data_IF_315663130680
#
_entry.id   IF_315663130680
#
_cell.length_a   1.000
_cell.length_b   1.000
_cell.length_c   1.000
_cell.angle_alpha   90.00
_cell.angle_beta   90.00
_cell.angle_gamma   90.00
#
_symmetry.space_group_name_H-M   'P 1'
#
loop_
_entity.id
_entity.type
_entity.pdbx_description
1 polymer ?
#
# COMPACT_ATOMS: atom_id res chain seq x y z
N UNK A 1 -4.11 4.70 2.25
CA UNK A 1 -5.37 5.09 2.92
C UNK A 1 -4.84 5.19 4.30
N UNK A 2 -4.34 6.11 5.61
CA UNK A 2 -3.88 6.27 6.75
C UNK A 2 -5.19 6.24 7.13
N UNK A 3 -5.72 5.19 8.28
CA UNK A 3 -6.86 5.89 9.44
C UNK A 3 -5.59 6.92 10.03
N UNK A 4 -5.85 8.17 9.97
CA UNK A 4 -5.57 8.88 10.39
C UNK A 4 -6.21 8.81 11.89
N UNK A 5 -5.84 8.97 12.76
CA UNK A 5 -5.81 9.43 14.30
C UNK A 5 -6.85 10.95 13.73
N UNK A 6 -8.09 10.93 13.59
CA UNK A 6 -9.23 11.76 13.33
C UNK A 6 -9.24 12.63 14.77
N UNK A 7 -8.95 11.80 15.73
CA UNK A 7 -9.12 12.93 16.74
C UNK A 7 -7.93 13.51 17.08
N UNK A 8 -6.52 13.15 17.22
CA UNK A 8 -5.60 13.99 17.42
C UNK A 8 -5.45 14.99 16.36
N UNK A 9 -6.08 14.73 14.78
CA UNK A 9 -5.84 15.83 14.18
C UNK A 9 -6.52 16.72 14.32
N UNK A 10 -7.95 16.05 14.64
CA UNK A 10 -9.11 17.40 15.06
C UNK A 10 -8.72 18.04 16.12
N UNK A 11 -7.99 18.06 17.34
CA UNK A 11 -6.98 18.12 18.15
C UNK A 11 -6.14 19.84 17.69
N UNK A 12 -5.24 19.17 16.99
CA UNK A 12 -4.21 19.63 16.31
C UNK A 12 -5.08 20.68 15.86
N UNK A 13 -5.53 20.48 14.68
CA UNK A 13 -6.45 21.90 14.05
C UNK A 13 -7.47 22.56 14.38
N UNK A 14 -7.55 22.21 15.77
CA UNK A 14 -8.70 22.77 16.72
C UNK A 14 -7.79 23.99 17.77
N UNK A 15 -6.52 23.45 17.78
CA UNK A 15 -5.29 24.09 18.14
C UNK A 15 -4.70 24.76 17.49
N UNK A 16 -4.82 24.95 16.15
CA UNK A 16 -3.57 25.55 15.45
C UNK A 16 -4.16 27.18 15.43
N UNK A 17 -2.90 27.70 15.42
CA UNK A 17 -3.46 29.50 15.22
C UNK A 17 -3.64 29.39 13.44
N UNK A 18 -4.40 30.62 13.00
CA UNK A 18 -5.18 30.72 12.19
C UNK A 18 -3.81 30.92 10.74
N UNK A 19 -3.09 31.24 10.60
CA UNK A 19 -1.89 31.33 10.47
C UNK A 19 -1.51 29.23 9.63
N UNK A 20 -1.13 28.40 10.79
CA UNK A 20 -0.71 27.28 10.48
C UNK A 20 -2.36 26.74 10.02
N UNK A 21 -3.47 26.95 10.31
CA UNK A 21 -4.91 26.80 9.23
C UNK A 21 -4.79 26.93 8.55
N UNK A 22 -4.87 27.59 7.85
CA UNK A 22 -5.19 28.43 6.49
C UNK A 22 -3.46 28.17 5.82
N UNK A 23 -2.12 27.44 5.95
CA UNK A 23 -1.32 26.88 5.21
C UNK A 23 -1.55 25.41 5.12
N UNK A 24 -2.53 24.77 6.36
CA UNK A 24 -2.90 23.67 6.15
C UNK A 24 -4.19 23.75 4.91
N UNK A 25 -4.90 24.48 4.74
CA UNK A 25 -6.26 24.51 4.10
C UNK A 25 -5.31 24.84 2.74
N UNK A 26 -4.66 25.53 2.51
CA UNK A 26 -3.92 25.73 1.52
C UNK A 26 -3.21 24.82 0.81
N UNK A 27 -2.66 23.41 1.39
CA UNK A 27 -2.12 22.32 0.99
C UNK A 27 -3.13 21.15 1.02
N UNK A 28 -4.59 21.71 0.95
CA UNK A 28 -5.52 20.51 1.17
C UNK A 28 -5.96 19.65 -0.74
N UNK A 29 -5.05 20.28 -1.65
CA UNK A 29 -5.81 19.27 -2.62
C UNK A 29 -5.22 17.88 -2.69
N UNK A 30 -3.75 17.73 -2.00
CA UNK A 30 -3.04 16.56 -1.40
C UNK A 30 -3.13 15.60 -0.16
N UNK A 31 -4.28 16.59 0.28
CA UNK A 31 -4.54 16.03 1.62
C UNK A 31 -5.74 14.82 1.63
N UNK A 32 -5.57 13.54 2.38
CA UNK A 32 -6.64 12.76 2.98
C UNK A 32 -7.79 13.11 2.77
N UNK A 33 -9.05 12.43 2.11
CA UNK A 33 -10.09 13.06 2.43
C UNK A 33 -11.04 13.21 3.90
N UNK A 34 -10.39 12.68 4.67
CA UNK A 34 -10.95 12.67 5.62
C UNK A 34 -10.74 13.80 6.47
N UNK A 35 -9.30 14.03 6.14
CA UNK A 35 -8.77 15.55 6.24
C UNK A 35 -9.62 16.86 6.03
N UNK A 36 -10.25 16.60 4.60
CA UNK A 36 -10.59 17.55 4.16
C UNK A 36 -12.10 17.54 4.84
N UNK A 37 -12.71 16.87 5.21
CA UNK A 37 -13.98 16.76 6.24
C UNK A 37 -13.27 17.82 7.50
N UNK A 38 -12.32 17.43 8.02
CA UNK A 38 -11.99 17.88 9.47
C UNK A 38 -11.62 19.52 9.59
N UNK A 39 -11.21 19.51 8.30
CA UNK A 39 -10.64 20.77 8.18
C UNK A 39 -12.08 21.52 8.16
N UNK A 40 -12.75 21.56 6.81
CA UNK A 40 -14.22 21.73 6.54
C UNK A 40 -15.05 22.27 8.23
N UNK A 41 -14.82 21.08 8.75
CA UNK A 41 -15.99 21.26 10.14
C UNK A 41 -15.08 22.36 10.90
N UNK A 42 -14.21 22.53 11.14
CA UNK A 42 -13.17 23.73 11.96
C UNK A 42 -13.17 24.74 11.06
N UNK A 43 -13.01 25.11 9.69
CA UNK A 43 -13.25 26.07 9.33
C UNK A 43 -14.84 26.44 9.83
N UNK A 44 -15.55 26.35 9.39
CA UNK A 44 -17.19 26.63 10.02
C UNK A 44 -16.89 27.02 11.12
N UNK A 45 -16.40 26.33 12.10
CA UNK A 45 -16.38 26.45 13.72
C UNK A 45 -15.65 27.60 14.16
N UNK A 46 -14.73 28.26 12.81
CA UNK A 46 -14.16 29.57 13.24
C UNK A 46 -15.13 30.69 12.36
N UNK A 47 -15.52 30.09 11.75
CA UNK A 47 -16.71 31.09 10.98
C UNK A 47 -16.15 31.85 9.88
N UNK A 48 -14.94 31.09 9.05
CA UNK A 48 -14.10 31.24 8.03
C UNK A 48 -14.72 30.72 6.36
N UNK A 49 -14.57 30.81 5.85
CA UNK A 49 -15.39 30.43 4.77
C UNK A 49 -14.17 30.07 3.73
N UNK A 50 -13.57 28.87 2.91
CA UNK A 50 -12.95 28.58 2.34
C UNK A 50 -13.62 27.47 0.65
N UNK A 51 -14.12 28.54 -0.12
CA UNK A 51 -14.36 27.59 -1.14
C UNK A 51 -13.62 26.94 -1.91
N UNK A 52 -12.32 26.50 -1.90
CA UNK A 52 -12.03 25.92 -2.81
C UNK A 52 -11.40 24.59 -1.77
N UNK A 53 -11.93 24.50 -0.41
CA UNK A 53 -11.51 23.23 0.46
C UNK A 53 -13.30 22.58 0.74
N UNK A 54 -14.35 23.47 0.56
CA UNK A 54 -15.47 22.95 0.11
C UNK A 54 -15.44 22.36 -1.83
N UNK A 55 -15.02 23.26 -2.58
CA UNK A 55 -14.95 22.29 -3.99
C UNK A 55 -14.40 20.50 -3.52
N UNK A 56 -13.14 20.81 -3.06
CA UNK A 56 -12.58 19.27 -2.45
C UNK A 56 -13.24 19.04 -1.76
N UNK A 57 -14.03 18.94 -0.75
CA UNK A 57 -14.31 18.36 -0.02
C UNK A 57 -16.04 17.45 -0.61
N UNK A 58 -16.71 18.05 -1.73
CA UNK A 58 -17.80 18.32 -2.25
C UNK A 58 -17.24 16.80 -3.83
N UNK A 59 -16.50 17.75 -3.99
CA UNK A 59 -15.49 16.59 -4.95
C UNK A 59 -15.28 15.26 -4.43
N UNK A 60 -14.75 14.66 -3.22
CA UNK A 60 -14.64 13.56 -2.25
C UNK A 60 -16.00 12.82 -2.67
N UNK A 61 -17.09 13.53 -1.48
CA UNK A 61 -17.69 12.79 -1.30
C UNK A 61 -18.29 12.65 -3.00
N UNK A 62 -18.55 13.12 -3.57
CA UNK A 62 -19.25 12.81 -5.12
C UNK A 62 -18.24 12.11 -5.85
N UNK A 63 -17.10 11.83 -5.38
CA UNK A 63 -16.06 10.51 -6.20
C UNK A 63 -16.75 8.74 -5.20
N UNK A 64 -17.27 9.07 -4.00
CA UNK A 64 -17.99 8.10 -3.55
C UNK A 64 -16.81 6.95 -2.95
N UNK A 65 -15.44 7.30 -2.09
CA UNK A 65 -14.32 6.59 -2.37
C UNK A 65 -14.74 5.56 -0.99
N UNK A 66 -15.22 6.01 0.69
CA UNK A 66 -15.66 5.36 1.03
C UNK A 66 -16.68 3.87 1.24
N UNK A 67 -17.34 4.26 0.39
CA UNK A 67 -18.19 3.42 -0.02
C UNK A 67 -17.80 2.08 -0.98
N UNK A 68 -17.14 2.60 -2.15
CA UNK A 68 -16.50 1.82 -3.14
C UNK A 68 -15.62 0.90 -2.26
N UNK A 69 -14.64 1.38 -1.52
CA UNK A 69 -13.59 0.24 -0.93
C UNK A 69 -14.19 -0.39 -0.20
N UNK A 70 -15.05 -0.19 0.76
CA UNK A 70 -16.11 -0.94 1.47
C UNK A 70 -16.58 -2.17 0.75
N UNK A 71 -16.68 -2.07 -0.24
CA UNK A 71 -17.99 -2.81 -1.22
C UNK A 71 -17.16 -4.45 -2.13
N UNK A 72 -15.64 -3.57 -1.65
CA UNK A 72 -14.59 -4.55 -2.42
C UNK A 72 -14.76 -6.20 -2.06
N UNK A 73 -15.48 -6.94 -2.81
CA UNK A 73 -15.63 -8.63 -2.60
C UNK A 73 -14.88 -9.27 -3.60
N UNK A 74 -15.18 -10.64 -3.35
CA UNK A 74 -14.18 -11.56 -4.00
C UNK A 74 -14.13 -11.49 -5.60
N UNK A 75 -15.21 -11.69 -6.22
CA UNK A 75 -15.40 -11.36 -7.72
C UNK A 75 -13.95 -10.13 -8.71
N UNK A 76 -14.10 -8.78 -7.80
CA UNK A 76 -13.78 -7.84 -7.85
C UNK A 76 -12.29 -8.11 -7.86
N UNK A 77 -11.26 -8.46 -6.65
CA UNK A 77 -10.63 -8.90 -6.76
C UNK A 77 -9.96 -9.94 -7.70
N UNK A 78 -10.83 -10.90 -8.14
CA UNK A 78 -10.33 -12.08 -9.08
C UNK A 78 -10.46 -11.20 -10.83
N UNK A 79 -11.27 -10.69 -10.78
CA UNK A 79 -11.36 -9.58 -12.19
C UNK A 79 -10.01 -8.99 -11.84
N UNK A 80 -10.00 -8.08 -10.87
CA UNK A 80 -8.61 -7.37 -11.26
C UNK A 80 -7.28 -8.21 -11.10
N UNK A 81 -7.35 -9.37 -10.65
CA UNK A 81 -5.63 -10.20 -10.85
C UNK A 81 -5.62 -10.81 -12.31
N UNK A 82 -7.11 -10.94 -12.72
CA UNK A 82 -7.25 -11.71 -14.08
C UNK A 82 -6.63 -10.58 -14.81
N UNK A 83 -6.72 -9.15 -15.32
CA UNK A 83 -6.63 -7.80 -15.60
C UNK A 83 -4.80 -8.00 -15.96
N UNK A 84 -4.39 -7.93 -14.24
CA UNK A 84 -3.34 -7.55 -14.15
C UNK A 84 -2.42 -9.01 -14.95
N UNK A 85 -3.09 -10.07 -14.67
CA UNK A 85 -1.83 -11.01 -15.55
C UNK A 85 -1.95 -11.36 -16.86
N UNK A 86 -3.35 -11.27 -17.38
CA UNK A 86 -3.52 -10.47 -19.08
C UNK A 86 -2.26 -9.70 -19.40
N UNK A 87 -1.86 -8.01 -18.67
CA UNK A 87 -1.85 -6.89 -18.67
C UNK A 87 -0.13 -6.87 -18.59
N UNK A 88 0.59 -7.80 -17.48
CA UNK A 88 1.65 -7.36 -17.23
C UNK A 88 2.87 -9.33 -17.56
N UNK A 89 3.74 -8.80 -17.81
CA UNK A 89 4.77 -9.68 -18.07
C UNK A 89 4.23 -10.96 -17.10
N UNK A 90 4.77 -12.27 -17.78
CA UNK A 90 4.53 -13.83 -17.65
C UNK A 90 5.84 -13.67 -16.09
N UNK A 91 6.84 -13.24 -16.19
CA UNK A 91 7.87 -13.18 -15.20
C UNK A 91 7.74 -11.56 -15.15
N UNK A 92 6.88 -11.07 -14.33
CA UNK A 92 6.91 -9.68 -13.82
C UNK A 92 7.50 -9.31 -12.64
N UNK A 93 8.03 -10.33 -12.19
CA UNK A 93 9.38 -10.62 -10.36
C UNK A 93 10.25 -11.51 -10.88
N UNK A 94 11.34 -11.33 -10.34
CA UNK A 94 12.63 -11.92 -9.97
C UNK A 94 12.46 -13.70 -9.70
N UNK A 95 12.04 -13.06 -8.81
CA UNK A 95 11.08 -14.39 -8.06
C UNK A 95 9.93 -14.65 -7.86
N UNK A 96 8.92 -15.52 -8.23
CA UNK A 96 7.30 -15.92 -8.52
C UNK A 96 6.91 -15.72 -6.62
N UNK A 97 7.50 -14.73 -5.99
CA UNK A 97 6.89 -15.03 -4.65
C UNK A 97 6.08 -13.84 -3.76
N UNK A 98 5.76 -13.69 -2.76
CA UNK A 98 5.81 -12.11 -1.88
C UNK A 98 7.57 -11.65 -1.11
N UNK A 99 7.22 -10.51 -1.14
CA UNK A 99 8.65 -9.82 -0.42
C UNK A 99 8.05 -10.05 0.89
N UNK A 100 8.61 -10.30 2.07
CA UNK A 100 8.53 -9.99 3.80
C UNK A 100 9.31 -9.12 3.79
N UNK A 101 8.97 -8.67 5.31
CA UNK A 101 9.71 -7.67 6.17
C UNK A 101 11.24 -8.47 6.28
N UNK A 102 11.14 -9.52 6.57
CA UNK A 102 12.41 -10.37 7.20
C UNK A 102 13.40 -10.72 6.13
N UNK A 103 13.14 -10.71 4.58
CA UNK A 103 14.10 -10.85 3.57
C UNK A 103 14.53 -9.53 3.28
N UNK A 104 13.45 -8.20 3.10
CA UNK A 104 13.76 -6.60 3.33
C UNK A 104 15.46 -6.41 4.23
N UNK A 105 15.81 -7.33 5.46
CA UNK A 105 16.67 -6.64 6.64
C UNK A 105 16.07 -5.66 7.15
N UNK A 106 14.60 -5.32 7.46
CA UNK A 106 14.19 -4.11 7.97
C UNK A 106 14.81 -3.74 9.54
N UNK A 107 14.54 -5.49 10.44
CA UNK A 107 15.40 -5.33 11.56
C UNK A 107 16.77 -5.00 11.50
N UNK A 108 17.56 -5.33 10.60
CA UNK A 108 18.93 -4.73 10.63
C UNK A 108 19.50 -3.66 10.85
N UNK A 109 18.65 -2.82 9.99
CA UNK A 109 18.76 -1.08 9.46
C UNK A 109 18.78 -0.32 10.82
N UNK A 110 18.78 -0.81 12.14
CA UNK A 110 18.33 -0.30 13.41
C UNK A 110 19.49 1.33 13.40
N UNK A 111 20.43 1.65 12.43
CA UNK A 111 21.62 2.66 12.95
C UNK A 111 21.70 3.63 11.86
N UNK A 112 20.58 3.39 10.67
CA UNK A 112 20.24 4.33 9.64
C UNK A 112 19.26 5.12 10.06
N UNK A 113 19.34 6.48 9.07
CA UNK A 113 18.42 7.45 9.17
C UNK A 113 16.80 6.74 8.67
N UNK A 114 15.82 7.23 8.35
CA UNK A 114 14.76 6.40 8.42
C UNK A 114 14.49 6.31 6.62
N UNK A 115 15.30 7.67 6.09
CA UNK A 115 14.92 7.21 4.57
C UNK A 115 15.91 6.54 3.88
N UNK A 116 17.57 6.39 4.30
CA UNK A 116 18.14 5.61 3.30
C UNK A 116 17.80 4.12 4.21
N UNK A 117 17.18 4.19 5.08
CA UNK A 117 16.56 2.40 5.15
C UNK A 117 15.12 2.20 4.21
N UNK A 118 14.14 3.16 3.80
CA UNK A 118 13.23 3.44 2.68
C UNK A 118 13.98 2.85 1.48
N UNK A 119 15.06 3.83 1.13
CA UNK A 119 15.77 4.01 -0.28
C UNK A 119 16.46 2.04 -0.75
N UNK A 120 16.77 1.51 0.72
CA UNK A 120 17.41 0.62 0.30
C UNK A 120 16.28 -0.94 -0.04
N UNK A 121 14.99 -0.61 1.13
CA UNK A 121 13.95 -1.15 0.78
C UNK A 121 13.21 -1.49 -0.91
N UNK A 122 13.41 0.49 -1.29
CA UNK A 122 13.60 0.66 -2.80
C UNK A 122 14.17 -0.13 -3.62
N UNK A 123 14.88 -0.14 -3.37
CA UNK A 123 16.42 -0.77 -4.02
C UNK A 123 16.02 -2.09 -4.36
N UNK A 124 15.65 -3.02 -2.96
CA UNK A 124 15.40 -4.26 -3.04
C UNK A 124 14.16 -4.60 -4.31
N UNK A 125 13.01 -4.05 -3.91
CA UNK A 125 11.76 -4.29 -4.59
C UNK A 125 11.93 -3.77 -6.07
N UNK A 126 13.13 -2.98 -6.32
CA UNK A 126 12.81 -2.56 -7.49
C UNK A 126 13.70 -4.20 -8.36
N UNK A 127 14.73 -4.50 -7.62
CA UNK A 127 15.44 -5.78 -8.20
C UNK A 127 14.65 -6.72 -8.24
N UNK A 128 13.34 -7.17 -7.31
CA UNK A 128 12.57 -8.12 -7.49
C UNK A 128 11.13 -7.77 -8.48
N UNK A 129 10.88 -6.27 -9.36
CA UNK A 129 10.35 -6.14 -10.31
C UNK A 129 11.53 -6.00 -11.43
N UNK A 130 12.83 -6.83 -11.35
CA UNK A 130 13.64 -6.41 -12.67
C UNK A 130 13.67 -5.06 -13.21
N UNK A 131 13.97 -3.50 -12.30
CA UNK A 131 13.44 -2.42 -12.77
C UNK A 131 14.68 -2.10 -13.13
N UNK A 132 15.70 -1.58 -14.16
CA UNK A 132 17.01 -1.22 -13.91
C UNK A 132 17.06 0.12 -13.57
N UNK A 133 16.04 1.09 -14.08
CA UNK A 133 16.09 2.50 -14.12
C UNK A 133 16.12 2.96 -12.33
N UNK A 134 16.70 4.11 -11.74
CA UNK A 134 17.32 4.03 -10.52
C UNK A 134 15.83 4.69 -10.22
N UNK A 135 15.85 4.83 -8.72
CA UNK A 135 14.28 5.33 -7.78
C UNK A 135 14.90 5.90 -7.11
N UNK A 136 14.19 7.00 -6.86
CA UNK A 136 14.84 8.01 -6.04
C UNK A 136 14.02 8.25 -4.77
N UNK A 137 14.16 7.69 -3.51
CA UNK A 137 13.12 8.14 -2.30
C UNK A 137 13.59 9.69 -1.43
N UNK A 138 12.65 10.16 -0.93
CA UNK A 138 12.62 11.45 -0.24
C UNK A 138 11.68 11.45 0.47
N UNK A 139 12.03 11.69 1.70
CA UNK A 139 11.17 12.28 3.24
C UNK A 139 11.22 13.72 2.76
N UNK A 140 9.86 14.04 2.98
CA UNK A 140 9.50 15.39 2.95
C UNK A 140 8.10 15.19 3.74
N UNK A 141 8.04 16.96 4.44
CA UNK A 141 7.20 17.36 5.31
C UNK A 141 5.92 17.54 4.66
N UNK A 142 4.53 17.76 4.80
CA UNK A 142 3.68 18.83 4.52
C UNK A 142 2.90 17.71 2.83
N UNK A 143 2.97 16.42 2.79
CA UNK A 143 2.63 15.70 1.67
C UNK A 143 1.44 14.44 2.25
N UNK A 144 0.56 14.29 1.67
CA UNK A 144 -0.47 12.83 2.03
C UNK A 144 0.63 11.68 2.70
N UNK A 145 0.37 10.42 1.94
CA UNK A 145 1.10 9.64 2.55
C UNK A 145 2.67 9.42 2.04
N UNK A 146 2.13 9.39 0.43
CA UNK A 146 2.97 9.31 -0.39
C UNK A 146 2.64 9.82 -1.72
N UNK A 147 3.51 9.90 -2.48
CA UNK A 147 3.86 10.04 -4.34
C UNK A 147 4.52 9.52 -5.12
N UNK A 148 4.22 9.17 -6.07
CA UNK A 148 5.38 8.78 -7.70
C UNK A 148 5.01 10.54 -8.35
N UNK A 149 6.61 10.41 -8.59
CA UNK A 149 6.79 11.75 -9.85
C UNK A 149 8.09 11.41 -10.36
N UNK A 150 8.38 12.00 -11.35
CA UNK A 150 9.21 12.08 -12.45
C UNK A 150 9.71 13.80 -12.17
N UNK A 151 11.50 13.95 -11.73
CA UNK A 151 11.83 15.39 -11.74
C UNK A 151 13.26 14.87 -12.80
N UNK A 152 13.14 15.82 -14.18
CA UNK A 152 14.53 15.66 -14.77
C UNK A 152 14.63 14.03 -15.21
N UNK A 153 13.61 13.22 -15.72
CA UNK A 153 14.15 12.14 -16.15
C UNK A 153 14.07 11.03 -14.80
N UNK A 154 13.96 11.52 -13.61
CA UNK A 154 14.69 10.93 -12.31
C UNK A 154 13.11 10.53 -11.73
N UNK A 155 13.44 8.92 -11.49
CA UNK A 155 11.97 8.68 -11.16
C UNK A 155 12.06 8.89 -9.47
N UNK A 156 11.34 9.63 -8.75
CA UNK A 156 10.89 9.80 -7.19
C UNK A 156 10.27 9.17 -6.67
N UNK A 157 9.87 8.82 -5.22
CA UNK A 157 9.23 8.62 -4.34
C UNK A 157 9.10 9.35 -3.48
N UNK A 158 8.19 10.39 -2.97
CA UNK A 158 8.31 11.05 -1.58
C UNK A 158 7.58 10.00 -0.51
N UNK A 159 7.97 10.45 0.57
CA UNK A 159 7.29 9.44 1.52
C UNK A 159 7.36 10.85 2.66
N UNK A 160 5.83 10.34 3.66
CA UNK A 160 5.53 11.78 4.70
C UNK A 160 6.68 11.31 5.53
N UNK A 161 7.60 12.30 6.19
CA UNK A 161 8.12 12.45 6.97
C UNK A 161 8.04 12.20 8.55
N UNK A 162 6.51 12.58 8.47
CA UNK A 162 5.65 12.31 9.95
C UNK A 162 5.98 10.67 10.27
N UNK A 163 6.52 10.75 11.42
CA UNK A 163 7.14 9.70 12.35
C UNK A 163 5.97 9.52 13.56
N UNK A 164 5.29 10.28 13.89
CA UNK A 164 4.13 10.31 15.31
C UNK A 164 2.73 9.72 14.52
N UNK A 165 2.68 9.73 13.22
CA UNK A 165 1.31 8.97 12.68
C UNK A 165 1.78 7.89 12.35
N UNK A 166 2.93 7.26 11.64
CA UNK A 166 3.41 6.50 10.68
C UNK A 166 4.24 5.92 11.48
N UNK A 167 4.35 4.85 11.70
CA UNK A 167 5.31 3.33 12.04
C UNK A 167 6.47 3.40 10.44
N UNK A 168 7.30 2.52 10.71
CA UNK A 168 8.29 1.84 9.75
C UNK A 168 7.21 1.02 9.20
N UNK A 169 6.66 0.27 9.22
CA UNK A 169 5.92 -0.95 8.14
C UNK A 169 4.85 0.04 7.71
N UNK A 170 4.35 0.71 8.19
CA UNK A 170 3.34 1.79 7.64
C UNK A 170 4.12 2.45 6.27
N UNK A 171 5.33 2.97 6.81
CA UNK A 171 6.18 3.29 5.39
C UNK A 171 6.35 2.96 4.37
N UNK A 172 7.30 1.36 4.37
CA UNK A 172 7.30 0.74 3.53
C UNK A 172 5.81 0.41 2.71
N UNK A 173 4.43 0.02 3.33
CA UNK A 173 4.02 -0.18 2.55
C UNK A 173 3.15 1.11 1.86
N UNK A 174 3.44 2.46 2.27
CA UNK A 174 3.12 3.34 1.20
C UNK A 174 4.29 3.32 0.16
N UNK A 175 5.36 2.66 0.72
CA UNK A 175 6.58 2.53 -0.39
C UNK A 175 5.86 1.24 -1.45
N UNK A 176 6.22 0.84 -1.29
CA UNK A 176 4.74 -0.47 -1.78
C UNK A 176 4.03 -0.47 -2.57
N UNK A 177 2.88 0.82 -2.21
CA UNK A 177 1.89 1.11 -3.29
C UNK A 177 2.12 2.07 -4.11
N UNK A 178 3.42 3.50 -3.43
CA UNK A 178 3.86 3.88 -4.75
C UNK A 178 5.09 3.14 -6.01
N UNK A 179 5.49 2.43 -5.73
CA UNK A 179 6.40 1.59 -6.16
C UNK A 179 5.38 0.63 -7.31
N UNK A 180 4.13 0.72 -6.74
CA UNK A 180 3.55 0.32 -7.61
C UNK A 180 3.20 0.72 -8.63
N UNK A 181 2.36 2.11 -8.55
CA UNK A 181 2.11 3.36 -9.19
C UNK A 181 2.88 3.57 -10.17
N UNK A 182 4.63 3.27 -9.77
CA UNK A 182 5.36 3.30 -10.88
C UNK A 182 5.39 1.98 -11.60
N UNK A 183 5.63 1.22 -11.29
CA UNK A 183 5.70 0.25 -12.07
C UNK A 183 4.37 -0.70 -13.11
N UNK A 184 2.78 -0.05 -12.61
CA UNK A 184 2.02 -0.24 -13.82
C UNK A 184 2.11 1.02 -14.74
N UNK A 185 2.27 2.40 -14.24
CA UNK A 185 1.67 3.48 -15.28
C UNK A 185 3.35 3.72 -15.89
N UNK A 186 4.51 3.85 -14.81
CA UNK A 186 6.07 4.19 -15.90
C UNK A 186 5.99 2.95 -16.64
N UNK A 187 6.13 1.90 -16.16
CA UNK A 187 6.57 0.54 -17.11
C UNK A 187 5.95 -0.58 -17.68
N UNK A 188 4.60 0.14 -17.47
CA UNK A 188 3.53 -1.18 -18.65
C UNK A 188 2.77 0.15 -19.49
N UNK A 189 2.53 1.29 -18.28
CA UNK A 189 1.19 1.87 -19.46
C UNK A 189 -0.10 2.02 -19.13
N UNK A 190 0.28 1.31 -17.49
CA UNK A 190 -1.16 0.70 -16.93
C UNK A 190 -1.62 1.50 -16.55
N UNK A 191 -3.07 2.72 -16.73
CA UNK A 191 -3.30 3.37 -15.86
C UNK A 191 -4.93 3.14 -16.11
N UNK A 192 -5.87 3.69 -14.99
CA UNK A 192 -7.75 3.98 -15.17
C UNK A 192 -7.52 5.04 -14.61
N UNK A 193 -8.69 5.62 -16.21
CA UNK A 193 -9.39 6.95 -15.52
C UNK A 193 -10.15 7.42 -14.87
N UNK A 194 -10.69 5.99 -13.81
CA UNK A 194 -11.15 6.86 -12.78
C UNK A 194 -10.03 6.76 -11.70
N UNK A 195 -10.21 7.84 -10.98
CA UNK A 195 -9.11 7.47 -9.57
C UNK A 195 -9.38 6.19 -8.64
N UNK A 196 -10.56 6.65 -8.29
CA UNK A 196 -10.81 5.19 -7.09
C UNK A 196 -10.56 3.85 -7.70
N UNK A 197 -10.62 3.64 -9.12
CA UNK A 197 -10.11 2.32 -9.55
C UNK A 197 -8.79 1.54 -10.00
N UNK A 198 -8.22 3.17 -10.59
CA UNK A 198 -6.78 3.07 -10.35
C UNK A 198 -5.98 2.90 -9.19
N UNK A 199 -6.55 3.15 -8.08
CA UNK A 199 -5.72 3.16 -6.30
C UNK A 199 -6.45 1.96 -6.00
N UNK A 200 -8.19 0.87 -6.81
CA UNK A 200 -7.66 -0.36 -6.36
C UNK A 200 -7.35 -1.22 -6.83
N UNK A 201 -6.54 -0.68 -8.76
CA UNK A 201 -6.08 -1.56 -9.35
C UNK A 201 -4.11 -1.38 -8.70
N UNK A 202 -3.54 -0.28 -8.46
CA UNK A 202 -2.57 -0.32 -7.52
C UNK A 202 -2.52 -1.20 -6.21
N UNK A 203 -3.43 -1.23 -5.36
CA UNK A 203 -3.60 -1.56 -4.31
C UNK A 203 -3.33 -3.71 -4.95
N UNK A 204 -4.47 -3.92 -5.69
CA UNK A 204 -4.01 -5.45 -5.97
C UNK A 204 -2.80 -5.43 -6.54
N UNK A 205 -2.92 -4.79 -7.31
CA UNK A 205 -1.53 -4.45 -8.47
C UNK A 205 0.07 -5.17 -7.29
N UNK A 206 0.01 -4.23 -6.13
CA UNK A 206 0.87 -4.11 -5.45
C UNK A 206 1.04 -5.90 -4.88
N UNK A 207 0.04 -6.09 -4.35
CA UNK A 207 0.10 -7.70 -4.22
C UNK A 207 0.17 -8.47 -5.20
N UNK A 208 -0.41 -8.33 -6.36
CA UNK A 208 0.13 -9.44 -7.51
C UNK A 208 1.42 -9.36 -7.84
N UNK A 209 2.12 -8.25 -7.98
CA UNK A 209 3.76 -7.97 -7.90
C UNK A 209 4.29 -8.64 -6.84
N UNK A 210 3.93 -9.02 -5.72
CA UNK A 210 4.54 -9.38 -4.78
C UNK A 210 4.58 -8.72 -3.66
N UNK A 211 4.41 -7.51 -3.40
CA UNK A 211 4.38 -6.83 -1.90
C UNK A 211 3.29 -6.96 -1.02
N UNK A 212 2.15 -8.13 -1.19
CA UNK A 212 1.25 -8.37 -0.81
C UNK A 212 1.37 -8.38 1.10
N UNK A 213 2.56 -9.25 1.54
CA UNK A 213 3.07 -9.01 2.77
C UNK A 213 3.48 -8.25 3.24
N UNK A 214 4.09 -7.07 2.52
CA UNK A 214 4.72 -5.31 2.99
C UNK A 214 3.39 -4.59 3.31
N UNK A 215 2.21 -5.19 2.42
CA UNK A 215 0.88 -4.21 2.80
C UNK A 215 -0.11 -5.04 4.01
N UNK A 216 0.02 -6.59 4.15
CA UNK A 216 -0.33 -7.03 5.36
C UNK A 216 0.40 -6.35 6.56
N UNK A 217 1.11 -6.40 6.68
CA UNK A 217 1.85 -5.55 7.81
C UNK A 217 1.71 -4.20 8.07
N UNK A 218 1.84 -3.47 6.69
CA UNK A 218 1.84 -2.19 7.33
C UNK A 218 0.03 -1.87 7.23
N UNK A 219 -0.63 -2.75 6.90
CA UNK A 219 -1.93 -2.09 7.45
C UNK A 219 -3.09 -2.28 8.11
N UNK A 220 -1.91 -3.03 9.52
CA UNK A 220 -2.17 -3.46 10.88
C UNK A 220 -2.32 -2.07 11.36
N UNK A 221 -3.53 -1.97 12.41
CA UNK A 221 -3.71 -0.53 12.93
C UNK A 221 -2.19 -0.39 13.80
N UNK A 222 -1.89 0.54 13.78
CA UNK A 222 -0.70 1.16 14.60
C UNK A 222 -1.36 1.66 16.06
N UNK A 223 -1.05 1.22 17.07
CA UNK A 223 -2.02 2.01 18.48
C UNK A 223 -0.43 2.84 19.64
N UNK A 224 -0.65 3.96 19.30
CA UNK A 224 0.27 5.07 20.04
C UNK A 224 -0.44 5.33 21.48
N UNK A 225 0.24 4.97 22.48
CA UNK A 225 -0.65 5.21 23.94
C UNK A 225 0.27 6.22 24.68
N UNK A 226 -0.14 6.95 24.40
CA UNK A 226 0.21 8.82 25.05
C UNK A 226 -0.40 9.35 26.15
N UNK A 227 -0.09 8.80 27.40
CA UNK A 227 -0.50 8.74 28.74
C UNK A 227 -1.79 8.65 28.75
N UNK A 228 -3.11 9.24 29.06
CA UNK A 228 -4.59 8.41 29.15
C UNK A 228 -5.13 8.48 27.24
N UNK A 229 -4.67 8.57 26.39
CA UNK A 229 -4.47 8.74 25.40
C UNK A 229 -4.14 7.91 24.57
N UNK A 230 -5.39 6.64 23.19
CA UNK A 230 -5.05 5.77 22.41
C UNK A 230 -4.90 6.61 21.16
N UNK A 231 -4.20 6.53 20.55
CA UNK A 231 -3.97 7.48 19.29
C UNK A 231 -3.99 5.86 17.99
N UNK A 232 -4.78 5.92 17.13
CA UNK A 232 -4.96 4.87 16.15
C UNK A 232 -4.78 5.42 15.19
N UNK A 233 -3.93 4.52 14.07
CA UNK A 233 -3.21 4.81 12.81
C UNK A 233 -3.23 3.66 12.10
N UNK A 234 -3.70 3.76 10.19
CA UNK A 234 -3.20 2.32 9.53
C UNK A 234 -3.47 2.57 7.96
N UNK A 235 -2.27 2.50 7.68
CA UNK A 235 -2.30 2.76 5.89
C UNK A 235 -3.09 1.78 4.84
N UNK A 236 -3.19 2.07 3.66
CA UNK A 236 -4.42 1.51 2.90
C UNK A 236 -5.78 1.79 2.81
N UNK A 237 -6.15 1.80 1.26
CA UNK A 237 -7.68 1.94 0.87
C UNK A 237 -8.50 0.61 1.14
N UNK A 238 -7.85 -0.29 0.98
CA UNK A 238 -8.52 -1.59 1.29
C UNK A 238 -8.20 -2.39 2.30
N UNK A 239 -9.18 -3.21 3.24
CA UNK A 239 -8.47 -4.07 4.20
C UNK A 239 -7.28 -5.02 4.33
N UNK A 240 -7.26 -5.29 5.26
CA UNK A 240 -6.58 -6.45 5.48
C UNK A 240 -6.88 -7.68 5.21
N UNK A 241 -8.48 -7.67 4.82
CA UNK A 241 -9.01 -9.32 4.65
C UNK A 241 -8.95 -8.88 3.00
N UNK A 242 -8.93 -8.12 2.03
CA UNK A 242 -9.10 -7.94 0.79
C UNK A 242 -7.44 -8.42 0.69
N UNK A 243 -6.49 -7.83 0.95
CA UNK A 243 -5.05 -7.65 0.91
C UNK A 243 -4.88 -9.64 0.89
N UNK A 244 -5.57 -10.25 2.27
CA UNK A 244 -5.21 -11.58 2.16
C UNK A 244 -5.85 -12.26 0.87
N UNK A 245 -6.96 -12.33 0.44
CA UNK A 245 -7.97 -12.73 -0.87
C UNK A 245 -7.20 -12.58 -1.69
N UNK A 246 -6.58 -10.91 -2.26
CA UNK A 246 -5.45 -11.04 -3.09
C UNK A 246 -4.45 -11.69 -3.37
N UNK A 247 -3.60 -11.93 -1.91
CA UNK A 247 -2.26 -13.01 -1.73
C UNK A 247 -2.82 -14.34 -2.38
N UNK A 248 -3.88 -14.77 -1.90
CA UNK A 248 -4.51 -16.09 -2.35
C UNK A 248 -4.82 -15.90 -4.13
N UNK A 249 -5.55 -14.85 -4.31
CA UNK A 249 -6.05 -15.02 -5.95
C UNK A 249 -4.93 -14.82 -6.60
N UNK A 250 -3.71 -14.29 -6.61
CA UNK A 250 -2.64 -14.03 -7.09
C UNK A 250 -1.88 -15.54 -7.00
N UNK A 251 -1.65 -15.98 -5.96
CA UNK A 251 -1.16 -17.38 -5.67
C UNK A 251 -1.56 -18.32 -6.77
N UNK A 252 -3.06 -18.52 -7.17
CA UNK A 252 -3.64 -19.75 -8.12
C UNK A 252 -3.12 -18.68 -9.44
N UNK A 253 -3.52 -17.68 -9.70
CA UNK A 253 -3.11 -16.71 -10.79
C UNK A 253 -1.72 -16.60 -11.76
N UNK A 254 -0.96 -16.56 -10.66
CA UNK A 254 0.64 -16.91 -10.89
C UNK A 254 1.59 -18.23 -10.65
N UNK A 255 0.71 -19.02 -9.87
CA UNK A 255 1.33 -19.96 -9.43
C UNK A 255 2.44 -19.88 -8.64
N UNK A 256 2.19 -19.47 -7.53
CA UNK A 256 3.19 -18.76 -6.49
C UNK A 256 3.24 -20.23 -5.55
N UNK A 257 4.71 -20.44 -5.07
CA UNK A 257 4.82 -21.23 -3.85
C UNK A 257 3.84 -21.04 -2.54
N UNK A 258 2.89 -22.43 -2.38
CA UNK A 258 2.26 -21.78 -1.52
C UNK A 258 2.54 -22.13 0.02
N UNK A 259 3.95 -23.29 -0.20
CA UNK A 259 4.43 -23.45 1.20
C UNK A 259 5.32 -22.27 1.75
N UNK A 260 5.56 -21.69 0.51
CA UNK A 260 6.88 -20.02 0.87
C UNK A 260 5.63 -19.29 1.34
N UNK A 261 4.52 -18.99 0.73
CA UNK A 261 3.21 -18.41 1.75
C UNK A 261 2.41 -18.22 3.01
N UNK A 262 2.63 -19.93 3.35
CA UNK A 262 2.63 -20.06 4.53
C UNK A 262 3.42 -19.93 5.49
N UNK A 263 4.63 -20.29 5.34
CA UNK A 263 5.71 -20.11 5.99
C UNK A 263 5.75 -18.93 6.51
N UNK A 264 5.92 -17.63 5.33
CA UNK A 264 6.06 -15.99 5.48
C UNK A 264 5.28 -14.90 5.77
N UNK A 265 3.81 -15.69 6.21
CA UNK A 265 2.92 -14.63 6.08
C UNK A 265 2.65 -14.21 7.87
N UNK A 266 3.01 -14.27 8.12
CA UNK A 266 3.11 -14.11 9.98
C UNK A 266 2.35 -15.10 10.99
N UNK A 267 2.24 -15.42 11.84
CA UNK A 267 1.84 -16.45 12.87
C UNK A 267 0.05 -16.26 12.54
N UNK A 268 -0.28 -14.67 12.48
CA UNK A 268 -1.84 -14.79 12.99
C UNK A 268 -2.47 -15.25 11.40
N UNK A 269 -2.05 -15.08 10.53
CA UNK A 269 -2.23 -15.20 8.95
C UNK A 269 -2.09 -16.58 8.30
N UNK A 270 -1.41 -17.52 8.92
CA UNK A 270 -0.90 -18.96 8.82
C UNK A 270 -1.91 -19.92 8.36
N UNK A 271 -2.97 -20.18 9.62
CA UNK A 271 -4.43 -20.83 9.36
C UNK A 271 -5.32 -20.56 8.01
N UNK A 272 -5.24 -19.45 8.06
CA UNK A 272 -5.80 -18.95 6.96
C UNK A 272 -5.34 -19.63 5.47
N UNK A 273 -3.74 -18.72 5.24
CA UNK A 273 -3.87 -19.38 3.92
C UNK A 273 -3.22 -20.70 4.15
N UNK A 274 -3.38 -21.73 4.87
CA UNK A 274 -2.95 -22.74 5.18
C UNK A 274 -4.17 -23.71 4.32
N UNK A 275 -5.32 -23.39 5.16
CA UNK A 275 -6.86 -23.54 4.15
C UNK A 275 -6.98 -23.21 2.75
N UNK A 276 -6.74 -21.93 2.40
CA UNK A 276 -6.98 -21.87 1.44
C UNK A 276 -6.42 -21.70 0.13
N UNK A 277 -5.44 -22.51 0.93
CA UNK A 277 -3.96 -22.54 -0.60
C UNK A 277 -4.27 -24.03 -0.12
N UNK A 278 -4.78 -24.93 -0.06
CA UNK A 278 -5.05 -26.30 0.09
C UNK A 278 -4.76 -26.48 -1.35
N UNK A 279 -5.63 -26.45 -2.41
CA UNK A 279 -6.10 -27.32 -3.74
C UNK A 279 -4.57 -27.07 -3.90
N UNK A 280 -4.03 -25.56 -4.64
CA UNK A 280 -2.53 -25.35 -4.77
C UNK A 280 -1.67 -26.04 -4.50
N UNK A 281 -1.37 -26.44 -2.73
CA UNK A 281 -0.89 -27.34 -2.13
C UNK A 281 -0.62 -28.82 -3.16
N UNK A 282 -1.71 -29.31 -3.18
CA UNK A 282 -1.72 -30.34 -3.93
C UNK A 282 -1.16 -30.68 -5.68
N UNK A 283 -1.86 -29.69 -6.58
CA UNK A 283 -1.23 -29.48 -7.34
C UNK A 283 0.35 -29.20 -7.37
N UNK A 284 1.02 -28.39 -6.36
CA UNK A 284 2.37 -28.50 -6.16
C UNK A 284 2.96 -29.74 -5.98
N UNK A 285 2.68 -30.49 -5.22
CA UNK A 285 2.60 -31.86 -4.86
C UNK A 285 2.52 -32.89 -6.07
N UNK A 286 1.63 -33.03 -6.55
CA UNK A 286 1.56 -33.86 -7.99
C UNK A 286 2.03 -33.79 -8.79
N UNK A 287 2.71 -32.67 -8.98
CA UNK A 287 3.60 -31.60 -10.36
C UNK A 287 5.22 -32.51 -9.57
N UNK A 288 5.11 -32.26 -8.47
CA UNK A 288 6.90 -32.35 -7.80
C UNK A 288 7.01 -34.39 -8.22
N UNK A 289 6.34 -35.13 -7.40
CA UNK A 289 6.05 -36.44 -7.95
C UNK A 289 5.97 -36.69 -9.44
N UNK A 290 5.25 -36.07 -10.19
CA UNK A 290 5.51 -36.78 -11.95
C UNK A 290 6.61 -36.16 -12.37
N UNK A 291 7.32 -34.84 -11.99
CA UNK A 291 8.82 -34.55 -12.55
C UNK A 291 9.73 -35.84 -11.54
N UNK A 292 9.88 -36.39 -10.27
CA UNK A 292 10.72 -37.25 -10.07
C UNK A 292 10.79 -38.40 -10.81
N UNK A 293 8.91 -39.12 -10.83
CA UNK A 293 9.29 -40.23 -12.19
C UNK A 293 9.74 -40.22 -13.24
N UNK A 294 9.39 -38.79 -14.20
CA UNK A 294 9.89 -38.77 -15.10
C UNK A 294 11.55 -38.83 -15.26
N UNK A 295 12.13 -38.48 -14.21
CA UNK A 295 13.78 -38.12 -13.85
C UNK A 295 14.23 -39.77 -13.38
N UNK A 296 13.63 -41.03 -12.96
CA UNK A 296 13.97 -41.79 -13.07
C UNK A 296 13.64 -42.75 -13.77
N UNK A 297 12.88 -42.72 -14.60
CA UNK A 297 12.44 -43.31 -16.15
C UNK A 297 13.39 -42.53 -17.34
N UNK A 298 14.22 -42.16 -17.31
CA UNK A 298 15.10 -41.58 -18.16
C UNK A 298 16.60 -41.98 -17.93
#
# INVERSE_FOLDING_TARGET
MMRLDLAKMRKSISKATDAEFEKTVLAAGDLHPEMLQILMEEANKRGREYPNLKELVQEYREKGYPEFFAGIGHAEIERTVQFLKERLPKKCTLYNYQLSHEMLGAQYLITQNVERKLQRIADMMREHLLIEEPIRIMMIDHIGAGKFEMIDNLSCIFINSDTLTQNFHQKVAILAHEMCHYYLIRKHGIIKEIDKENELLTEIGSVYIGFGFLLLKGYEENKIESGKKITTSRVGYISTEVVRKSIVSTAYARKQQPKWIVKNAGLAHKPYFYFKLRELRKQYKSAVRAKEASVAHS
#
